data_IF_448079372989
#
_entry.id   IF_448079372989
#
_cell.length_a   1.000
_cell.length_b   1.000
_cell.length_c   1.000
_cell.angle_alpha   90.00
_cell.angle_beta   90.00
_cell.angle_gamma   90.00
#
_symmetry.space_group_name_H-M   'P 1'
#
loop_
_entity.id
_entity.type
_entity.pdbx_description
1 polymer ?
#
# COMPACT_ATOMS: atom_id res chain seq x y z
N UNK A 1 -4.19 -21.21 13.40
CA UNK A 1 -5.48 -21.15 12.60
C UNK A 1 -5.52 -20.02 11.25
N UNK A 2 -6.00 -21.21 10.11
CA UNK A 2 -5.82 -19.96 9.35
C UNK A 2 -7.39 -19.66 8.73
N UNK A 3 -7.26 -17.89 8.90
CA UNK A 3 -8.09 -17.01 9.04
C UNK A 3 -8.46 -17.34 7.34
N UNK A 4 -10.04 -18.40 7.10
CA UNK A 4 -10.35 -18.02 5.67
C UNK A 4 -10.96 -16.99 5.70
N UNK A 5 -10.45 -15.78 4.80
CA UNK A 5 -11.08 -14.75 4.06
C UNK A 5 -11.74 -15.31 3.22
N UNK A 6 -13.58 -15.09 3.67
CA UNK A 6 -14.76 -15.26 2.71
C UNK A 6 -14.71 -14.19 1.74
N UNK A 7 -14.42 -15.11 0.45
CA UNK A 7 -15.12 -14.71 -0.86
C UNK A 7 -16.06 -13.31 -0.82
N UNK A 8 -16.75 -13.27 -0.13
CA UNK A 8 -18.08 -12.75 -0.04
C UNK A 8 -17.99 -11.10 0.69
N UNK A 9 -16.64 -10.50 1.57
CA UNK A 9 -16.28 -9.53 1.99
C UNK A 9 -16.17 -8.06 0.69
N UNK A 10 -15.60 -8.76 -0.11
CA UNK A 10 -15.32 -7.42 -1.24
C UNK A 10 -16.44 -7.51 -2.42
N UNK A 11 -17.57 -8.45 -2.15
CA UNK A 11 -18.69 -8.38 -3.20
C UNK A 11 -19.79 -7.33 -2.68
N UNK A 12 -19.46 -5.99 -3.73
CA UNK A 12 -20.78 -4.68 -3.71
C UNK A 12 -22.05 -5.20 -4.58
N UNK A 13 -23.22 -5.89 -3.32
CA UNK A 13 -24.54 -6.18 -3.57
C UNK A 13 -25.42 -4.99 -4.11
N UNK A 14 -26.05 -5.49 -4.92
CA UNK A 14 -26.70 -4.49 -5.93
C UNK A 14 -28.38 -4.17 -5.51
N UNK A 15 -28.93 -5.22 -4.62
CA UNK A 15 -30.42 -5.05 -3.83
C UNK A 15 -30.19 -3.54 -3.10
N UNK A 16 -29.02 -3.36 -2.55
CA UNK A 16 -29.24 -2.00 -1.64
C UNK A 16 -29.78 -1.32 -2.11
N UNK A 17 -29.22 -0.96 -3.31
CA UNK A 17 -29.36 0.36 -4.45
C UNK A 17 -30.92 -0.01 -5.65
N UNK A 18 -31.52 -0.99 -5.12
CA UNK A 18 -33.00 -1.16 -5.65
C UNK A 18 -33.30 -2.06 -6.85
N UNK A 19 -31.56 -2.34 -7.06
CA UNK A 19 -32.05 -3.29 -8.35
C UNK A 19 -32.45 -4.34 -7.74
N UNK A 20 -33.55 -5.00 -8.60
CA UNK A 20 -34.48 -6.66 -7.91
C UNK A 20 -35.34 -6.92 -9.58
N UNK A 21 -34.23 -6.55 -10.45
CA UNK A 21 -35.04 -7.62 -12.03
C UNK A 21 -34.18 -8.50 -12.31
N UNK A 22 -34.64 -8.72 -13.35
CA UNK A 22 -33.75 -10.40 -14.13
C UNK A 22 -32.89 -9.90 -15.13
N UNK A 23 -32.59 -8.68 -15.02
CA UNK A 23 -31.16 -8.19 -15.90
C UNK A 23 -30.78 -7.17 -15.49
N UNK A 24 -29.61 -7.16 -15.79
CA UNK A 24 -28.10 -5.86 -15.56
C UNK A 24 -27.87 -5.31 -16.42
N UNK A 25 -27.78 -3.46 -16.79
CA UNK A 25 -26.87 -3.04 -17.83
C UNK A 25 -26.26 -2.11 -17.12
N UNK A 26 -25.10 -1.91 -17.18
CA UNK A 26 -23.67 -1.43 -16.83
C UNK A 26 -23.07 -1.11 -17.87
N UNK A 27 -21.71 -0.47 -17.61
CA UNK A 27 -20.76 0.25 -18.16
C UNK A 27 -19.29 -0.32 -17.10
N UNK A 28 -18.34 -0.64 -17.66
CA UNK A 28 -17.34 -0.86 -16.76
C UNK A 28 -15.93 -0.80 -17.75
N UNK A 29 -14.87 -0.73 -16.55
CA UNK A 29 -13.83 -0.24 -16.96
C UNK A 29 -12.65 -0.67 -15.87
N UNK A 30 -11.19 -0.43 -16.50
CA UNK A 30 -9.92 -0.91 -16.12
C UNK A 30 -9.87 -2.64 -16.06
N UNK A 31 -9.84 -3.72 -15.09
CA UNK A 31 -9.66 -5.14 -15.04
C UNK A 31 -10.31 -6.25 -15.12
N UNK A 32 -10.47 -6.85 -14.51
CA UNK A 32 -11.42 -8.35 -14.44
C UNK A 32 -12.33 -8.09 -13.51
N UNK A 33 -13.99 -7.69 -14.57
CA UNK A 33 -15.18 -7.84 -13.75
C UNK A 33 -15.67 -9.51 -13.37
N UNK A 34 -16.10 -9.33 -12.11
CA UNK A 34 -17.10 -10.17 -11.65
C UNK A 34 -18.49 -10.08 -11.07
N UNK A 35 -19.26 -11.03 -11.64
CA UNK A 35 -20.80 -10.53 -11.30
C UNK A 35 -21.17 -11.77 -10.81
N UNK A 36 -22.08 -11.76 -9.78
CA UNK A 36 -22.62 -13.08 -8.53
C UNK A 36 -24.17 -12.46 -9.17
N UNK A 37 -24.88 -13.68 -9.63
CA UNK A 37 -26.26 -13.73 -9.26
C UNK A 37 -26.70 -15.10 -8.43
N UNK A 38 -27.18 -14.75 -7.07
CA UNK A 38 -27.24 -15.32 -6.64
C UNK A 38 -28.69 -15.77 -5.57
N UNK A 39 -28.83 -17.12 -5.29
CA UNK A 39 -29.88 -17.57 -4.89
C UNK A 39 -30.44 -16.80 -2.95
N UNK A 40 -29.49 -16.25 -2.51
CA UNK A 40 -29.84 -15.63 -1.44
C UNK A 40 -28.29 -14.60 -1.12
N UNK A 41 -28.40 -13.74 -0.20
CA UNK A 41 -27.71 -12.96 0.22
C UNK A 41 -26.74 -13.34 1.72
N UNK A 42 -27.36 -14.76 1.91
CA UNK A 42 -26.34 -15.32 3.14
C UNK A 42 -25.22 -15.45 2.87
N UNK A 43 -24.61 -14.98 2.92
CA UNK A 43 -22.63 -15.49 3.60
C UNK A 43 -21.99 -16.72 3.29
N UNK A 44 -23.51 -17.62 3.82
CA UNK A 44 -22.06 -19.00 4.07
C UNK A 44 -22.26 -20.70 3.29
N UNK A 45 -22.67 -20.28 2.30
CA UNK A 45 -22.87 -21.39 1.33
C UNK A 45 -22.22 -20.65 0.12
N UNK A 46 -21.24 -22.00 -0.46
CA UNK A 46 -20.69 -21.42 -1.64
C UNK A 46 -21.77 -22.57 -2.87
N UNK A 47 -23.12 -22.55 -2.31
CA UNK A 47 -24.23 -22.89 -3.02
C UNK A 47 -25.02 -21.49 -3.65
N UNK A 48 -25.81 -21.53 -4.93
CA UNK A 48 -26.78 -21.22 -5.57
C UNK A 48 -25.78 -19.64 -5.77
N UNK A 49 -24.85 -20.24 -6.43
CA UNK A 49 -24.23 -18.65 -7.39
C UNK A 49 -23.95 -19.01 -8.75
N UNK A 50 -24.54 -18.00 -9.25
CA UNK A 50 -23.69 -18.17 -10.81
C UNK A 50 -22.71 -17.01 -11.00
N UNK A 51 -20.99 -17.30 -11.32
CA UNK A 51 -20.86 -16.60 -11.59
C UNK A 51 -20.05 -16.15 -13.22
N UNK A 52 -20.39 -15.20 -13.44
CA UNK A 52 -20.05 -14.06 -14.72
C UNK A 52 -18.82 -13.38 -14.26
N UNK A 53 -17.68 -14.25 -15.42
CA UNK A 53 -16.10 -13.58 -15.47
C UNK A 53 -15.88 -12.86 -16.25
N UNK A 54 -15.80 -11.72 -16.76
CA UNK A 54 -14.96 -10.68 -17.64
C UNK A 54 -13.61 -10.77 -17.80
N UNK A 55 -12.94 -11.18 -18.81
CA UNK A 55 -11.66 -11.21 -18.70
C UNK A 55 -11.30 -9.92 -19.96
N UNK A 56 -10.15 -9.04 -19.39
CA UNK A 56 -9.40 -8.11 -20.62
C UNK A 56 -9.03 -8.90 -21.42
N UNK A 57 -8.96 -8.20 -23.13
CA UNK A 57 -8.81 -8.92 -24.36
C UNK A 57 -7.07 -9.44 -24.28
N UNK A 58 -6.24 -9.05 -23.49
CA UNK A 58 -4.95 -9.44 -23.27
C UNK A 58 -5.04 -11.39 -22.94
N UNK A 59 -6.41 -11.83 -21.91
CA UNK A 59 -6.19 -13.21 -21.92
C UNK A 59 -8.00 -13.59 -22.70
N UNK A 60 -8.02 -13.42 -23.97
CA UNK A 60 -9.00 -13.75 -24.30
C UNK A 60 -10.19 -14.77 -24.60
N UNK A 61 -9.04 -15.62 -23.98
CA UNK A 61 -10.12 -17.14 -24.00
C UNK A 61 -10.44 -17.42 -22.53
N UNK A 62 -11.09 -16.52 -21.93
CA UNK A 62 -11.30 -17.00 -20.29
C UNK A 62 -12.76 -16.37 -19.97
N UNK A 63 -13.61 -15.94 -20.83
CA UNK A 63 -14.95 -15.07 -20.32
C UNK A 63 -15.61 -16.52 -19.69
N UNK A 64 -16.10 -16.87 -18.60
CA UNK A 64 -17.05 -17.76 -17.96
C UNK A 64 -18.23 -17.36 -17.44
N UNK A 65 -19.02 -18.36 -17.84
CA UNK A 65 -20.53 -18.03 -17.00
C UNK A 65 -20.29 -19.94 -16.75
N UNK A 66 -20.60 -19.84 -14.70
CA UNK A 66 -20.39 -20.52 -14.43
C UNK A 66 -21.06 -21.00 -13.14
N UNK A 67 -21.49 -22.00 -12.40
CA UNK A 67 -22.70 -22.44 -11.31
C UNK A 67 -21.82 -23.18 -10.35
N UNK A 68 -21.66 -22.43 -9.16
CA UNK A 68 -21.30 -23.28 -7.87
C UNK A 68 -22.42 -23.86 -7.44
N UNK A 69 -21.84 -25.37 -7.13
CA UNK A 69 -22.86 -26.10 -6.93
C UNK A 69 -22.24 -27.12 -5.50
N UNK A 70 -22.23 -27.03 -3.94
CA UNK A 70 -21.87 -27.74 -3.23
C UNK A 70 -20.16 -27.15 -2.81
N UNK A 71 -19.47 -26.32 -3.59
CA UNK A 71 -18.02 -26.18 -3.61
C UNK A 71 -17.77 -26.44 -5.01
N UNK A 72 -18.27 -26.85 -5.63
CA UNK A 72 -18.35 -27.91 -7.12
C UNK A 72 -18.64 -26.82 -8.09
N UNK A 73 -17.42 -25.98 -8.99
CA UNK A 73 -17.50 -25.19 -9.98
C UNK A 73 -18.21 -26.19 -11.03
N UNK A 74 -19.65 -25.89 -11.73
CA UNK A 74 -19.93 -26.62 -13.01
C UNK A 74 -19.42 -25.59 -13.91
N UNK A 75 -18.68 -25.68 -14.70
CA UNK A 75 -18.78 -24.69 -16.01
C UNK A 75 -19.74 -25.25 -17.04
N UNK A 76 -20.93 -24.41 -17.08
CA UNK A 76 -22.14 -24.71 -18.27
C UNK A 76 -21.72 -24.19 -19.71
N UNK A 77 -20.77 -23.27 -19.43
CA UNK A 77 -20.31 -22.90 -20.20
C UNK A 77 -18.66 -21.83 -20.14
N UNK A 78 -17.76 -22.32 -21.05
CA UNK A 78 -16.41 -21.47 -20.69
C UNK A 78 -16.08 -21.47 -22.51
N UNK A 79 -17.40 -20.15 -22.88
CA UNK A 79 -17.35 -20.19 -24.00
C UNK A 79 -16.14 -18.40 -24.26
N UNK A 80 -15.30 -18.46 -25.56
CA UNK A 80 -14.70 -17.94 -25.59
C UNK A 80 -15.81 -16.67 -26.44
N UNK A 81 -16.36 -15.04 -26.11
CA UNK A 81 -16.98 -14.13 -26.26
C UNK A 81 -15.85 -13.06 -26.65
N UNK A 82 -15.51 -13.55 -27.78
CA UNK A 82 -14.53 -12.08 -28.89
C UNK A 82 -15.57 -10.80 -28.70
N UNK A 83 -14.84 -9.61 -28.22
CA UNK A 83 -14.97 -8.42 -28.28
C UNK A 83 -15.78 -8.09 -27.41
N UNK A 84 -16.31 -8.71 -26.42
CA UNK A 84 -17.12 -8.28 -25.06
C UNK A 84 -16.56 -7.27 -24.26
N UNK A 85 -15.01 -7.42 -24.25
CA UNK A 85 -13.92 -5.99 -24.33
C UNK A 85 -13.32 -5.53 -24.96
N UNK A 86 -13.46 -5.01 -25.89
CA UNK A 86 -12.62 -4.31 -26.92
C UNK A 86 -11.61 -3.65 -26.22
N UNK A 87 -10.45 -4.32 -25.98
CA UNK A 87 -9.17 -3.73 -24.45
C UNK A 87 -9.94 -2.59 -23.56
N UNK A 88 -9.70 -3.53 -22.21
CA UNK A 88 -10.01 -2.80 -21.30
C UNK A 88 -8.98 -1.74 -20.65
N UNK A 89 -9.03 -0.48 -21.65
CA UNK A 89 -8.22 0.41 -21.13
C UNK A 89 -8.62 1.38 -20.34
N UNK A 90 -8.33 1.54 -18.82
CA UNK A 90 -8.79 2.63 -18.04
C UNK A 90 -8.54 3.92 -18.89
N UNK A 91 -9.37 4.94 -19.22
CA UNK A 91 -10.56 5.07 -18.70
C UNK A 91 -11.76 4.46 -19.44
N UNK A 92 -11.76 3.73 -20.79
CA UNK A 92 -13.06 3.33 -21.47
C UNK A 92 -13.77 2.29 -20.98
N UNK A 93 -15.01 3.51 -20.73
CA UNK A 93 -16.27 2.33 -20.67
C UNK A 93 -16.70 1.22 -21.20
N UNK A 94 -16.99 0.28 -20.85
CA UNK A 94 -17.72 -1.02 -21.79
C UNK A 94 -18.87 -0.89 -21.65
N UNK A 95 -20.00 -0.56 -22.38
CA UNK A 95 -21.28 -1.28 -21.86
C UNK A 95 -21.62 -2.44 -22.43
N UNK A 96 -22.53 -2.92 -21.06
CA UNK A 96 -22.50 -4.82 -21.26
C UNK A 96 -24.10 -4.97 -20.52
N UNK A 97 -24.66 -5.81 -21.04
CA UNK A 97 -25.71 -6.49 -20.34
C UNK A 97 -26.26 -7.22 -20.17
N UNK A 98 -26.37 -8.23 -19.40
CA UNK A 98 -26.70 -9.26 -18.66
C UNK A 98 -27.99 -9.73 -18.64
N UNK A 99 -28.77 -11.05 -19.12
CA UNK A 99 -30.39 -10.99 -18.66
C UNK A 99 -30.44 -12.64 -18.46
N UNK A 100 -30.68 -13.06 -17.11
CA UNK A 100 -31.62 -14.17 -16.81
C UNK A 100 -33.07 -14.64 -17.11
N UNK A 101 -33.55 -15.55 -17.37
CA UNK A 101 -34.68 -16.15 -17.44
C UNK A 101 -35.03 -17.33 -17.39
N UNK A 102 -35.52 -18.21 -15.99
CA UNK A 102 -35.41 -19.72 -15.52
C UNK A 102 -34.59 -20.32 -16.12
N UNK A 103 -33.52 -19.94 -15.93
CA UNK A 103 -32.66 -20.66 -16.31
C UNK A 103 -31.44 -20.20 -17.55
N UNK A 104 -32.36 -19.68 -18.55
CA UNK A 104 -31.43 -19.19 -19.74
C UNK A 104 -31.05 -18.00 -19.04
N UNK A 105 -29.50 -17.99 -19.72
CA UNK A 105 -28.76 -16.52 -19.57
C UNK A 105 -28.52 -16.05 -20.65
N UNK A 106 -28.11 -14.46 -21.04
CA UNK A 106 -28.21 -13.82 -22.68
C UNK A 106 -27.04 -12.82 -21.84
N UNK A 107 -26.21 -12.49 -22.68
CA UNK A 107 -25.01 -11.33 -22.72
C UNK A 107 -25.02 -10.48 -24.03
N UNK A 108 -24.92 -9.69 -24.26
CA UNK A 108 -24.38 -8.65 -24.97
C UNK A 108 -23.77 -7.21 -24.89
N UNK A 109 -23.46 -6.45 -25.61
CA UNK A 109 -22.84 -5.23 -25.56
C UNK A 109 -23.98 -4.14 -25.97
N UNK A 110 -23.63 -3.02 -25.33
CA UNK A 110 -24.34 -1.88 -25.45
C UNK A 110 -25.04 -1.38 -24.28
N UNK A 111 -25.97 -0.48 -24.43
CA UNK A 111 -27.23 -0.35 -23.20
C UNK A 111 -28.58 -1.16 -23.35
N UNK A 112 -28.89 -1.30 -24.60
CA UNK A 112 -29.84 -1.61 -24.53
C UNK A 112 -30.10 -3.37 -24.96
N UNK A 113 -31.07 -3.93 -23.91
CA UNK A 113 -30.97 -5.37 -23.68
C UNK A 113 -31.46 -5.88 -25.43
N UNK A 114 -30.77 -7.23 -25.51
CA UNK A 114 -31.25 -8.32 -26.17
C UNK A 114 -29.95 -7.63 -27.39
N UNK A 115 -29.80 -6.56 -27.65
CA UNK A 115 -28.47 -5.82 -28.76
C UNK A 115 -27.36 -6.70 -28.79
N UNK A 116 -26.84 -6.47 -29.79
CA UNK A 116 -25.59 -6.65 -29.62
C UNK A 116 -24.88 -8.60 -28.90
N UNK A 117 -25.92 -9.65 -29.28
CA UNK A 117 -26.02 -10.62 -28.28
C UNK A 117 -24.44 -11.57 -28.41
N UNK A 118 -24.10 -11.69 -27.94
CA UNK A 118 -22.67 -12.37 -27.93
C UNK A 118 -22.62 -13.89 -27.08
N UNK A 119 -23.56 -14.21 -26.27
CA UNK A 119 -23.74 -15.40 -25.11
C UNK A 119 -25.22 -15.53 -25.42
N UNK A 120 -25.80 -16.56 -25.39
CA UNK A 120 -26.72 -17.85 -24.26
C UNK A 120 -26.20 -18.91 -23.82
N UNK A 121 -27.08 -19.14 -23.07
CA UNK A 121 -26.79 -20.73 -22.12
C UNK A 121 -27.83 -21.28 -21.53
N UNK A 122 -28.50 -22.40 -21.19
CA UNK A 122 -29.36 -22.80 -20.17
C UNK A 122 -28.72 -23.62 -19.09
N UNK A 123 -29.21 -23.35 -18.04
CA UNK A 123 -28.93 -24.14 -16.71
C UNK A 123 -30.47 -24.82 -16.95
N UNK A 124 -29.69 -26.48 -16.62
CA UNK A 124 -30.71 -27.70 -16.74
C UNK A 124 -32.01 -27.54 -15.79
N UNK A 125 -30.80 -27.19 -14.44
CA UNK A 125 -31.43 -27.47 -13.33
C UNK A 125 -31.59 -25.60 -12.54
N UNK A 126 -32.35 -25.13 -12.58
CA UNK A 126 -31.91 -23.35 -12.29
C UNK A 126 -32.68 -23.28 -11.07
N UNK A 127 -32.46 -22.43 -10.12
CA UNK A 127 -32.22 -21.78 -8.97
C UNK A 127 -32.51 -20.45 -8.91
N UNK A 128 -33.40 -20.18 -8.07
CA UNK A 128 -33.96 -18.57 -8.28
C UNK A 128 -32.95 -17.42 -7.64
N UNK A 129 -32.68 -16.83 -8.86
CA UNK A 129 -32.18 -16.01 -8.78
C UNK A 129 -32.65 -14.41 -7.54
N UNK A 130 -32.14 -14.18 -6.57
CA UNK A 130 -32.98 -12.99 -5.29
C UNK A 130 -31.55 -11.80 -5.26
N UNK A 131 -30.68 -12.06 -5.86
CA UNK A 131 -29.49 -11.31 -5.35
C UNK A 131 -28.39 -11.25 -6.06
N UNK A 132 -28.09 -9.55 -6.68
CA UNK A 132 -26.78 -9.62 -7.95
C UNK A 132 -25.56 -8.95 -7.30
N UNK A 133 -24.82 -9.04 -7.09
CA UNK A 133 -23.54 -8.82 -6.78
C UNK A 133 -22.36 -8.58 -7.99
N UNK A 134 -21.63 -6.93 -7.67
CA UNK A 134 -20.30 -7.27 -7.87
C UNK A 134 -18.60 -7.05 -7.74
N UNK A 135 -17.55 -7.50 -8.26
CA UNK A 135 -16.79 -7.74 -7.65
C UNK A 135 -15.68 -7.75 -8.81
N UNK A 136 -14.35 -6.71 -8.52
CA UNK A 136 -13.52 -7.18 -9.14
C UNK A 136 -12.66 -8.11 -8.51
N UNK A 137 -11.58 -8.99 -9.51
CA UNK A 137 -10.91 -9.94 -8.88
C UNK A 137 -9.24 -9.35 -8.47
N UNK A 138 -9.00 -10.72 -7.40
CA UNK A 138 -8.49 -10.51 -6.33
C UNK A 138 -6.73 -9.58 -7.31
N UNK A 139 -6.36 -8.46 -6.43
CA UNK A 139 -5.59 -7.45 -7.02
C UNK A 139 -6.07 -6.43 -7.44
N UNK A 140 -7.46 -6.59 -8.25
CA UNK A 140 -7.77 -5.77 -9.00
C UNK A 140 -8.77 -4.18 -8.69
N UNK A 141 -8.73 -3.47 -9.81
CA UNK A 141 -9.76 -2.09 -9.62
C UNK A 141 -10.68 -1.95 -10.23
N UNK A 142 -11.72 -1.34 -10.29
CA UNK A 142 -12.40 -1.05 -11.22
C UNK A 142 -13.95 -0.29 -11.18
N UNK A 143 -14.10 0.86 -12.61
CA UNK A 143 -15.36 1.50 -12.01
C UNK A 143 -16.46 0.86 -13.39
N UNK A 144 -17.78 1.11 -12.32
CA UNK A 144 -18.93 0.69 -12.49
C UNK A 144 -19.85 1.69 -12.86
N UNK A 145 -20.13 1.77 -13.53
CA UNK A 145 -21.80 2.80 -14.00
C UNK A 145 -22.94 1.73 -14.21
N UNK A 146 -23.80 1.33 -13.04
CA UNK A 146 -25.05 0.43 -13.17
C UNK A 146 -25.88 1.22 -13.41
N UNK A 147 -27.11 0.79 -14.33
CA UNK A 147 -28.52 1.67 -14.52
C UNK A 147 -29.62 0.76 -14.36
N UNK A 148 -30.03 1.36 -13.08
CA UNK A 148 -31.37 1.05 -12.81
C UNK A 148 -32.98 1.33 -13.30
N UNK A 149 -33.52 0.54 -13.26
CA UNK A 149 -35.04 0.60 -13.78
C UNK A 149 -35.65 1.92 -13.34
N UNK A 150 -35.37 2.68 -13.78
CA UNK A 150 -36.40 4.46 -13.65
C UNK A 150 -35.53 4.78 -12.66
N UNK A 151 -34.34 4.69 -12.48
CA UNK A 151 -33.37 5.45 -11.66
C UNK A 151 -32.53 6.09 -12.76
N UNK A 152 -31.61 7.38 -11.53
CA UNK A 152 -30.23 7.25 -12.63
C UNK A 152 -29.54 6.82 -12.40
N UNK A 153 -28.17 6.68 -13.70
CA UNK A 153 -27.36 5.56 -13.17
C UNK A 153 -26.40 5.62 -12.07
N UNK A 154 -25.65 4.67 -11.20
CA UNK A 154 -25.32 4.26 -9.93
C UNK A 154 -23.69 4.46 -10.50
N UNK A 155 -22.56 5.41 -9.93
CA UNK A 155 -21.70 5.19 -10.34
C UNK A 155 -20.97 4.49 -8.77
N UNK A 156 -20.27 3.57 -9.59
CA UNK A 156 -19.57 2.21 -8.18
C UNK A 156 -18.14 2.59 -8.44
N UNK A 157 -17.34 2.84 -7.77
CA UNK A 157 -15.81 2.58 -7.67
C UNK A 157 -15.19 1.49 -6.83
N UNK A 158 -14.94 0.21 -7.31
CA UNK A 158 -14.42 -1.04 -6.23
C UNK A 158 -13.11 -1.34 -6.71
N UNK A 159 -12.96 -0.68 -5.46
CA UNK A 159 -11.07 -0.26 -4.65
C UNK A 159 -10.63 -1.66 -4.29
N UNK A 160 -9.05 -2.25 -4.84
CA UNK A 160 -8.89 -3.10 -4.14
C UNK A 160 -8.36 -2.62 -2.66
N UNK A 161 -9.01 -3.58 -1.93
CA UNK A 161 -8.59 -3.36 -0.12
C UNK A 161 -7.10 -4.23 0.03
N UNK A 162 -6.46 -5.01 -0.82
CA UNK A 162 -5.43 -5.14 -0.18
C UNK A 162 -3.91 -4.21 -1.23
N UNK A 163 -4.63 -3.46 -2.12
CA UNK A 163 -3.30 -2.74 -2.78
C UNK A 163 -3.54 -1.53 -1.54
N UNK A 164 -4.80 -0.94 -1.34
CA UNK A 164 -5.07 0.13 -0.20
C UNK A 164 -3.82 -0.43 0.99
N UNK A 165 -4.32 -1.44 1.62
CA UNK A 165 -3.42 -2.03 2.72
C UNK A 165 -1.94 -2.23 2.43
N UNK A 166 -1.45 -2.43 1.43
CA UNK A 166 -0.17 -2.37 0.93
C UNK A 166 0.45 -1.19 0.91
N UNK A 167 -0.49 -0.02 0.21
CA UNK A 167 0.30 1.30 -0.23
C UNK A 167 0.55 2.19 1.74
N UNK A 168 -0.65 1.28 2.78
CA UNK A 168 -1.02 1.84 3.67
C UNK A 168 0.59 1.47 4.53
N UNK A 169 0.76 0.53 4.54
CA UNK A 169 2.13 -0.26 5.18
C UNK A 169 3.42 0.03 4.57
N UNK A 170 3.67 0.39 2.94
CA UNK A 170 4.54 1.35 2.18
C UNK A 170 5.27 2.63 3.13
N UNK A 171 3.53 3.31 3.02
CA UNK A 171 3.58 4.89 3.94
C UNK A 171 4.36 4.72 5.06
N UNK A 172 3.90 3.78 5.83
CA UNK A 172 4.44 3.57 7.58
C UNK A 172 5.87 3.30 7.47
N UNK A 173 6.24 2.22 6.34
CA UNK A 173 8.03 1.87 6.34
C UNK A 173 8.46 3.14 6.30
N UNK A 174 8.12 4.03 5.16
CA UNK A 174 8.96 4.91 4.83
C UNK A 174 8.72 5.98 6.22
N UNK A 175 7.83 6.33 6.55
CA UNK A 175 7.78 7.07 7.78
C UNK A 175 8.61 7.03 8.87
N UNK A 176 9.11 5.59 9.04
CA UNK A 176 9.86 4.79 10.02
C UNK A 176 11.07 5.35 9.84
N UNK A 177 11.57 4.62 8.37
CA UNK A 177 12.94 5.62 7.40
C UNK A 177 13.04 6.91 7.82
N UNK A 178 12.36 7.92 7.69
CA UNK A 178 12.92 9.33 8.14
C UNK A 178 12.89 9.20 9.15
N UNK A 179 11.77 8.32 9.86
CA UNK A 179 12.45 9.17 11.43
C UNK A 179 13.47 8.00 12.08
N UNK A 180 14.21 7.29 11.67
CA UNK A 180 15.36 6.38 12.04
C UNK A 180 16.79 7.77 11.33
N UNK A 181 16.36 7.78 10.01
CA UNK A 181 17.39 8.78 9.66
C UNK A 181 17.91 10.32 9.75
N UNK A 182 16.36 10.37 11.04
CA UNK A 182 16.97 12.04 11.70
C UNK A 182 17.03 11.62 13.11
N UNK A 183 17.03 10.63 13.65
CA UNK A 183 17.97 10.23 14.78
C UNK A 183 19.39 9.83 14.28
N UNK A 184 19.82 9.66 13.30
CA UNK A 184 20.92 9.18 13.36
C UNK A 184 21.64 10.65 12.93
N UNK A 185 21.29 11.40 12.63
CA UNK A 185 21.64 12.62 12.34
C UNK A 185 21.91 13.42 13.30
N UNK A 186 20.72 13.72 14.16
CA UNK A 186 21.31 13.88 15.46
C UNK A 186 22.04 13.11 16.93
N UNK A 187 22.31 11.86 16.46
CA UNK A 187 24.02 11.30 17.14
C UNK A 187 24.55 11.41 16.68
N UNK A 188 24.81 12.05 15.34
CA UNK A 188 25.93 12.58 14.47
C UNK A 188 26.30 13.93 14.80
N UNK A 189 25.17 14.63 15.16
CA UNK A 189 25.81 16.26 15.60
C UNK A 189 26.01 16.11 17.01
N UNK A 190 25.30 15.16 18.16
CA UNK A 190 25.72 14.90 19.38
C UNK A 190 27.08 14.73 19.43
N UNK A 191 28.00 13.75 18.82
CA UNK A 191 29.14 12.78 18.65
C UNK A 191 30.48 13.89 17.93
N UNK A 192 29.71 14.63 17.29
CA UNK A 192 30.52 16.16 16.59
C UNK A 192 31.36 17.05 17.80
N UNK A 193 29.72 17.40 18.31
CA UNK A 193 30.08 18.61 19.87
C UNK A 193 30.66 18.06 20.62
N UNK A 194 30.81 16.49 20.76
CA UNK A 194 32.01 15.81 22.28
C UNK A 194 33.42 15.85 21.65
N UNK A 195 33.32 15.85 20.43
CA UNK A 195 34.62 15.76 19.70
C UNK A 195 35.47 17.20 19.83
N UNK A 196 34.52 18.19 19.66
CA UNK A 196 34.65 19.90 19.98
C UNK A 196 35.21 20.07 21.31
N UNK A 197 34.16 19.79 22.36
CA UNK A 197 35.05 19.54 23.61
C UNK A 197 36.14 19.27 23.94
N UNK A 198 36.27 17.91 23.34
CA UNK A 198 37.27 17.19 24.30
C UNK A 198 38.60 17.43 23.30
N UNK A 199 38.89 17.94 22.47
CA UNK A 199 39.60 18.78 21.40
C UNK A 199 40.22 20.17 22.47
N UNK A 200 38.89 20.88 22.88
CA UNK A 200 39.14 22.02 23.17
C UNK A 200 39.58 21.65 24.60
N UNK A 201 39.45 20.89 25.77
CA UNK A 201 40.20 20.41 26.23
C UNK A 201 41.44 20.13 26.55
N UNK A 202 42.11 19.39 25.49
CA UNK A 202 43.37 18.93 25.24
C UNK A 202 43.87 20.16 25.09
N UNK A 203 43.60 21.20 24.67
CA UNK A 203 44.07 22.35 24.10
C UNK A 203 44.35 23.13 25.27
N UNK A 204 43.10 23.05 26.33
CA UNK A 204 43.60 24.09 27.74
C UNK A 204 44.36 23.50 28.43
N UNK A 205 44.08 21.93 28.30
CA UNK A 205 45.82 20.84 28.87
C UNK A 205 47.09 21.64 28.72
N UNK A 206 47.17 21.66 27.47
CA UNK A 206 48.05 22.02 27.03
C UNK A 206 49.07 23.26 27.31
N UNK A 207 48.18 24.33 26.92
CA UNK A 207 48.41 25.76 27.73
C UNK A 207 48.92 25.64 29.03
N UNK A 208 47.79 24.82 29.94
CA UNK A 208 48.20 25.03 31.09
C UNK A 208 49.93 24.42 31.46
N UNK A 209 49.54 23.49 30.58
CA UNK A 209 51.42 22.80 31.15
C UNK A 209 52.23 23.70 30.69
N UNK A 210 52.21 24.46 29.53
CA UNK A 210 52.89 25.21 28.58
C UNK A 210 53.65 26.53 29.95
N UNK A 211 52.49 27.25 30.75
CA UNK A 211 52.51 27.88 31.70
C UNK A 211 53.06 27.59 32.92
N UNK A 212 52.37 26.48 33.52
CA UNK A 212 53.63 25.84 34.61
C UNK A 212 55.42 25.63 33.98
N UNK A 213 55.37 25.25 33.26
CA UNK A 213 56.82 24.86 32.26
C UNK A 213 57.36 26.16 32.71
N UNK A 214 57.23 27.47 31.63
CA UNK A 214 57.68 28.69 32.27
C UNK A 214 57.76 29.38 33.31
N UNK A 215 56.47 28.96 33.92
CA UNK A 215 56.98 29.13 35.50
C UNK A 215 58.09 29.11 36.19
N UNK A 216 57.84 27.28 36.54
CA UNK A 216 59.21 26.86 36.97
C UNK A 216 60.77 27.13 36.62
N UNK A 217 60.65 27.68 35.33
CA UNK A 217 61.46 28.28 34.20
C UNK A 217 61.99 29.63 34.86
N UNK A 218 61.17 30.40 35.62
CA UNK A 218 61.66 31.55 35.66
C UNK A 218 61.92 31.22 37.26
N UNK A 219 61.07 30.73 38.63
CA UNK A 219 61.63 30.31 39.95
C UNK A 219 63.01 29.53 39.64
N UNK A 220 63.68 28.52 38.96
CA UNK A 220 64.95 28.55 38.54
C UNK A 220 66.20 29.80 38.56
N UNK A 221 65.24 30.21 37.34
CA UNK A 221 66.07 31.61 37.01
C UNK A 221 66.10 32.49 38.18
N UNK A 222 65.62 33.26 39.00
CA UNK A 222 65.22 33.95 40.49
C UNK A 222 65.84 33.09 41.76
N UNK A 223 65.97 32.04 41.77
CA UNK A 223 66.83 30.96 42.48
C UNK A 223 68.04 31.45 42.41
N UNK A 224 68.71 31.17 40.75
CA UNK A 224 70.24 31.45 40.54
C UNK A 224 70.62 32.53 40.74
N UNK A 225 69.81 34.06 40.53
CA UNK A 225 70.30 35.08 40.80
C UNK A 225 70.62 35.70 42.40
N UNK A 226 69.91 34.68 42.96
CA UNK A 226 69.37 34.64 44.66
C UNK A 226 70.97 34.17 45.05
N UNK A 227 71.70 33.17 44.37
CA UNK A 227 72.82 32.35 45.11
C UNK A 227 73.75 32.79 44.04
N UNK A 228 73.89 34.16 43.23
CA UNK A 228 75.05 34.63 42.70
C UNK A 228 74.79 36.21 44.23
N UNK A 229 74.06 36.72 44.12
CA UNK A 229 73.84 37.53 45.28
C UNK A 229 74.54 37.30 46.51
N UNK A 230 74.62 36.27 46.99
CA UNK A 230 74.63 35.38 48.64
C UNK A 230 76.28 34.98 47.81
N UNK A 231 76.64 34.78 46.95
CA UNK A 231 77.97 34.44 46.93
C UNK A 231 78.75 35.69 46.44
N UNK A 232 78.23 37.25 46.24
CA UNK A 232 78.98 38.58 45.32
C UNK A 232 78.84 39.28 47.12
N UNK A 233 77.98 39.05 48.16
CA UNK A 233 77.99 39.27 49.35
C UNK A 233 78.89 38.61 50.47
N UNK A 234 79.17 37.15 50.50
CA UNK A 234 79.98 36.71 51.07
C UNK A 234 81.86 37.23 50.55
N UNK A 235 82.15 37.33 49.33
CA UNK A 235 83.46 37.42 48.79
C UNK A 235 83.47 39.03 49.50
N UNK A 236 82.51 40.11 49.24
CA UNK A 236 82.78 41.54 50.03
C UNK A 236 83.14 41.43 51.28
N UNK A 237 82.38 41.00 52.08
CA UNK A 237 82.67 40.41 53.62
C UNK A 237 84.13 39.44 53.71
N UNK A 238 84.78 39.10 52.85
CA UNK A 238 85.87 38.70 53.01
C UNK A 238 86.94 39.85 52.50
N UNK A 239 86.67 40.46 51.38
CA UNK A 239 87.26 41.70 51.21
C UNK A 239 87.72 42.52 52.41
N UNK A 240 86.74 42.63 53.30
CA UNK A 240 87.05 43.90 54.51
C UNK A 240 87.26 43.48 55.53
N UNK A 241 88.31 41.57 56.01
CA UNK A 241 88.48 41.07 56.38
C UNK A 241 90.38 41.28 56.68
N UNK A 242 90.49 41.67 55.24
CA UNK A 242 92.28 41.80 54.82
C UNK A 242 92.73 43.01 55.17
#
# INVERSE_FOLDING_TARGET
MTEGFGYTDCIKYLNKYGHSGNSLVFKYSCDYARIYLLETTRKSSDQGIYEIVLYPQTLPEKNIVRRSKDSVINDFSSTFIPGLLERVDCPNFHPIWIAWENGFFSLGKGLSLYEDEVYNGTDPEPFVITSTGIMTSYGASGNWIIYIEGEEALELKVENVDAFKLKQLELEHELKLKEHEFKLKQAELEMKERLEIEKKEKEDEFKLKELEMKEREKIKEDELKVKELEMTERLEMEKLKT
#
